data_IF_385423406050
#
_entry.id   IF_385423406050
#
_cell.length_a   1.000
_cell.length_b   1.000
_cell.length_c   1.000
_cell.angle_alpha   90.00
_cell.angle_beta   90.00
_cell.angle_gamma   90.00
#
_symmetry.space_group_name_H-M   'P 1'
#
loop_
_entity.id
_entity.type
_entity.pdbx_description
1 polymer ?
#
# COMPACT_ATOMS: atom_id res chain seq x y z
N UNK A 1 -7.01 16.17 -8.60
CA UNK A 1 -5.44 15.77 -8.67
C UNK A 1 -5.53 14.48 -9.68
N UNK A 2 -5.70 13.31 -8.47
CA UNK A 2 -5.22 11.76 -9.77
C UNK A 2 -6.76 11.95 -10.75
N UNK A 3 -8.30 12.17 -10.31
CA UNK A 3 -8.96 11.92 -11.13
C UNK A 3 -9.13 13.31 -12.33
N UNK A 4 -8.08 14.32 -12.24
CA UNK A 4 -7.86 15.82 -13.16
C UNK A 4 -6.76 14.91 -14.06
N UNK A 5 -6.23 14.19 -13.92
CA UNK A 5 -5.21 13.32 -14.81
C UNK A 5 -5.66 12.20 -15.76
N UNK A 6 -6.60 12.07 -15.75
CA UNK A 6 -7.18 10.58 -15.90
C UNK A 6 -7.05 9.33 -15.57
N UNK A 7 -6.24 9.43 -13.96
CA UNK A 7 -5.93 8.06 -13.21
C UNK A 7 -7.45 7.62 -12.57
N UNK A 8 -7.54 6.48 -12.62
CA UNK A 8 -8.70 5.69 -11.86
C UNK A 8 -8.20 5.49 -10.61
N UNK A 9 -9.03 5.62 -9.55
CA UNK A 9 -8.54 5.73 -8.21
C UNK A 9 -9.82 4.50 -7.45
N UNK A 10 -9.25 3.60 -7.53
CA UNK A 10 -10.06 2.28 -6.19
C UNK A 10 -9.69 3.07 -4.72
N UNK A 11 -10.65 2.79 -3.96
CA UNK A 11 -10.41 2.89 -2.55
C UNK A 11 -11.04 1.33 -1.91
N UNK A 12 -10.02 0.97 -0.92
CA UNK A 12 -10.43 -0.17 -0.37
C UNK A 12 -10.60 0.41 1.30
N UNK A 13 -11.77 0.90 1.60
CA UNK A 13 -11.87 1.14 3.00
C UNK A 13 -12.34 -0.16 3.63
N UNK A 14 -11.35 -0.18 4.73
CA UNK A 14 -10.83 -1.30 6.00
C UNK A 14 -11.93 -0.80 6.97
N UNK A 15 -12.44 -1.57 7.83
CA UNK A 15 -13.03 -1.50 9.64
C UNK A 15 -11.96 -0.68 10.06
N UNK A 16 -12.07 -0.17 11.07
CA UNK A 16 -10.84 -0.26 12.00
C UNK A 16 -10.53 -1.35 12.58
N UNK A 17 -11.71 -2.54 13.00
CA UNK A 17 -11.36 -3.80 13.90
C UNK A 17 -10.87 -4.66 12.52
N UNK A 18 -9.88 -4.35 11.13
CA UNK A 18 -9.40 -5.61 10.01
C UNK A 18 -8.22 -5.73 10.56
N UNK A 19 -7.87 -7.40 10.64
CA UNK A 19 -6.48 -8.06 10.92
C UNK A 19 -5.80 -7.32 9.65
N UNK A 20 -4.42 -7.74 10.32
CA UNK A 20 -3.34 -7.80 9.39
C UNK A 20 -3.45 -8.89 8.06
N UNK A 21 -4.16 -9.91 8.78
CA UNK A 21 -4.30 -10.34 7.51
C UNK A 21 -5.42 -9.80 6.26
N UNK A 22 -6.59 -8.99 6.83
CA UNK A 22 -7.46 -8.35 5.61
C UNK A 22 -6.46 -7.24 5.02
N UNK A 23 -5.73 -6.72 5.93
CA UNK A 23 -4.49 -5.80 4.79
C UNK A 23 -3.52 -6.37 3.74
N UNK A 24 -3.26 -7.35 4.19
CA UNK A 24 -2.29 -8.04 3.86
C UNK A 24 -2.99 -9.18 2.71
N UNK A 25 -3.79 -9.69 2.22
CA UNK A 25 -4.93 -10.25 0.90
C UNK A 25 -4.95 -8.92 0.31
N UNK A 26 -5.65 -7.98 0.59
CA UNK A 26 -5.86 -6.73 -0.35
C UNK A 26 -4.36 -6.21 -0.90
N UNK A 27 -3.59 -6.44 -0.23
CA UNK A 27 -1.94 -6.20 -0.97
C UNK A 27 -1.92 -6.69 -1.78
N UNK A 28 -1.91 -8.77 -1.47
CA UNK A 28 -1.42 -9.71 -2.84
C UNK A 28 -2.30 -9.10 -3.70
N UNK A 29 -3.83 -9.38 -3.68
CA UNK A 29 -4.72 -9.42 -4.51
C UNK A 29 -4.36 -7.99 -5.64
N UNK A 30 -4.36 -6.77 -5.01
CA UNK A 30 -3.51 -5.61 -5.86
C UNK A 30 -2.28 -5.87 -6.70
N UNK A 31 -1.18 -6.49 -6.12
CA UNK A 31 0.05 -6.77 -6.45
C UNK A 31 -0.25 -7.69 -7.92
N UNK A 32 -1.46 -8.70 -8.15
CA UNK A 32 -1.22 -9.44 -8.57
C UNK A 32 -2.53 -9.16 -9.99
N UNK A 33 -2.76 -7.89 -9.92
CA UNK A 33 -3.65 -7.20 -10.67
C UNK A 33 -3.25 -6.26 -11.85
N UNK A 34 -3.18 -6.41 -12.66
CA UNK A 34 -2.64 -6.05 -14.19
C UNK A 34 -2.41 -4.64 -14.30
N UNK A 35 -4.18 -4.75 -14.30
CA UNK A 35 -4.67 -2.77 -14.06
C UNK A 35 -4.51 -2.35 -12.96
N UNK A 36 -3.84 -2.76 -11.76
CA UNK A 36 -3.31 -1.64 -10.84
C UNK A 36 -2.04 -1.37 -11.11
N UNK A 37 -1.76 -0.26 -11.66
CA UNK A 37 -0.44 0.26 -11.46
C UNK A 37 0.60 0.88 -10.20
N UNK A 38 -0.13 0.93 -9.25
CA UNK A 38 -0.08 1.62 -8.11
C UNK A 38 -0.68 1.58 -6.81
N UNK A 39 0.19 0.83 -5.91
CA UNK A 39 -0.72 0.68 -4.44
C UNK A 39 -0.24 2.08 -3.07
N UNK A 40 -1.24 2.43 -2.49
CA UNK A 40 -0.92 3.42 -1.85
C UNK A 40 -1.47 3.06 -0.19
N UNK A 41 -1.05 2.37 0.46
CA UNK A 41 -1.04 2.49 2.11
C UNK A 41 -1.18 3.26 2.83
N UNK A 42 -2.60 3.84 3.27
CA UNK A 42 -2.99 5.17 3.87
C UNK A 42 -2.69 5.08 5.57
N UNK A 43 -1.93 6.41 5.79
CA UNK A 43 -1.36 6.16 6.89
C UNK A 43 -2.18 7.44 7.97
N UNK A 44 -1.99 7.30 9.65
CA UNK A 44 -1.53 6.67 10.29
C UNK A 44 -2.56 5.04 10.54
N UNK A 45 -1.78 4.10 10.45
CA UNK A 45 -2.82 2.82 10.88
C UNK A 45 -3.88 3.09 12.12
N UNK A 46 -4.49 1.74 12.58
CA UNK A 46 -5.13 2.02 13.74
C UNK A 46 -3.85 0.73 14.56
N UNK A 47 -3.89 1.43 16.22
CA UNK A 47 -3.14 1.10 17.08
C UNK A 47 -2.35 -0.08 16.87
N UNK A 48 -3.44 -1.50 16.78
CA UNK A 48 -3.07 -3.03 16.83
C UNK A 48 -2.25 -3.14 15.13
N UNK A 49 -2.35 -2.36 14.33
CA UNK A 49 -2.02 -3.05 12.83
C UNK A 49 -0.64 -1.58 12.71
N UNK A 50 0.08 -0.91 14.02
CA UNK A 50 1.37 -0.31 13.87
C UNK A 50 2.36 -1.31 13.56
N UNK A 51 2.41 -2.47 14.94
CA UNK A 51 3.39 -2.93 14.73
C UNK A 51 3.82 -3.61 13.02
N UNK A 52 2.84 -3.51 12.93
CA UNK A 52 3.26 -4.46 11.24
C UNK A 52 3.17 -3.15 10.36
N UNK A 53 3.56 -2.30 10.37
CA UNK A 53 3.56 -1.08 9.28
C UNK A 53 4.51 -1.36 9.03
N UNK A 54 5.60 -1.58 9.16
CA UNK A 54 6.74 -2.15 7.59
C UNK A 54 6.70 -3.38 7.01
N UNK A 55 6.03 -4.00 7.87
CA UNK A 55 5.81 -5.80 7.46
C UNK A 55 4.30 -5.45 5.93
N UNK A 56 3.84 -4.75 6.05
CA UNK A 56 2.54 -4.04 5.42
C UNK A 56 3.14 -3.62 4.15
N UNK A 57 3.85 -2.23 4.69
CA UNK A 57 5.06 -1.65 3.38
C UNK A 57 5.88 -2.42 2.37
N UNK A 58 6.31 -3.38 3.12
CA UNK A 58 7.41 -4.40 2.21
C UNK A 58 6.54 -5.18 1.68
N UNK A 59 5.41 -5.39 1.85
CA UNK A 59 4.48 -6.62 0.55
C UNK A 59 4.13 -6.07 -0.47
N UNK A 60 3.75 -4.51 -0.65
CA UNK A 60 3.97 -3.96 -1.59
C UNK A 60 5.16 -4.13 -2.66
N UNK A 61 4.76 -4.98 -4.09
CA UNK A 61 5.65 -4.96 -4.79
C UNK A 61 6.42 -2.99 -5.36
N UNK A 62 7.91 -3.21 -5.25
CA UNK A 62 8.41 -2.01 -5.44
C UNK A 62 8.08 -1.13 -6.48
N UNK A 63 7.63 -1.84 -7.55
CA UNK A 63 7.01 -0.96 -9.09
C UNK A 63 5.89 -0.51 -8.92
N UNK A 64 5.19 -0.97 -7.78
CA UNK A 64 3.45 -0.10 -7.43
C UNK A 64 4.17 0.34 -6.40
N UNK A 65 4.96 0.77 -5.88
CA UNK A 65 4.97 1.66 -4.68
C UNK A 65 5.12 2.92 -4.53
N UNK A 66 3.80 3.82 -4.67
CA UNK A 66 3.24 4.96 -5.20
C UNK A 66 4.86 6.37 -4.12
N UNK A 67 4.81 5.41 -2.99
CA UNK A 67 5.22 6.60 -1.84
C UNK A 67 6.33 6.37 -1.89
N UNK A 68 7.45 5.12 -2.82
CA UNK A 68 8.61 4.74 -2.29
C UNK A 68 8.93 4.31 -0.77
N UNK A 69 8.22 3.82 0.35
CA UNK A 69 8.08 3.24 1.29
C UNK A 69 8.57 2.19 1.53
N UNK A 70 8.45 1.23 0.90
CA UNK A 70 9.12 -0.23 0.50
C UNK A 70 10.28 -0.13 1.08
N UNK A 71 11.75 -0.94 1.98
CA UNK A 71 13.05 -1.12 2.10
C UNK A 71 13.43 -0.87 0.80
N UNK A 72 12.85 -1.80 -0.05
CA UNK A 72 13.59 -1.45 -1.15
C UNK A 72 14.06 -0.16 -2.03
N UNK A 73 13.07 1.40 -1.89
CA UNK A 73 12.76 2.07 -2.51
C UNK A 73 13.35 3.00 -1.50
N UNK A 74 13.24 2.73 -0.29
CA UNK A 74 13.66 4.08 0.76
C UNK A 74 15.03 4.04 0.69
N UNK A 75 15.99 2.96 0.39
CA UNK A 75 17.09 3.19 -0.11
C UNK A 75 17.65 3.56 -1.43
N UNK A 76 16.84 4.43 -2.61
CA UNK A 76 16.68 4.87 -3.53
C UNK A 76 16.95 6.53 -3.65
N UNK A 77 16.04 6.94 -2.31
CA UNK A 77 15.90 8.07 -1.83
C UNK A 77 17.05 9.03 -1.11
N UNK A 78 18.00 8.10 -0.64
CA UNK A 78 19.00 8.39 0.87
C UNK A 78 20.58 8.43 0.02
N UNK A 79 20.37 7.99 -1.50
CA UNK A 79 21.75 7.74 -2.36
C UNK A 79 22.17 9.29 -3.33
#
# INVERSE_FOLDING_TARGET
>A
MAKEIGATISVHQLPTESTFENVRDIIIESNNDREVDAILLQMPLPEHLKPHTRTLLDLIESQKDVDGLTTANLGALIS
#
